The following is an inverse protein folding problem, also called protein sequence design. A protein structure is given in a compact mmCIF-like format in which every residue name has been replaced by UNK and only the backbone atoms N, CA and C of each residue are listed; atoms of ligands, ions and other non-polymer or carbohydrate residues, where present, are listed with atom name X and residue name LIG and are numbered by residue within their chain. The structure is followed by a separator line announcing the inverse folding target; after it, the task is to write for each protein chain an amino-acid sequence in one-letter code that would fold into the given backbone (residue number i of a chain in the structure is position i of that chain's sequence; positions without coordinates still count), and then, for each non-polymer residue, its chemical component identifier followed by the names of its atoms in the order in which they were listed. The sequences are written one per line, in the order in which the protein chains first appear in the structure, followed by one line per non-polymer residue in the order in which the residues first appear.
data_IF_056730418418
#
_entry.id   IF_056730418418
#
_cell.length_a   1.000
_cell.length_b   1.000
_cell.length_c   1.000
_cell.angle_alpha   90.00
_cell.angle_beta   90.00
_cell.angle_gamma   90.00
#
_symmetry.space_group_name_H-M   'P 1'
#
loop_
_entity.id
_entity.type
_entity.pdbx_description
1 polymer ?
#
# COMPACT_ATOMS: atom_id res chain seq x y z
N UNK A 1 -1.89 5.26 -30.86
CA UNK A 1 -2.36 4.74 -29.82
C UNK A 1 -2.35 4.79 -28.50
N UNK A 2 -3.44 4.83 -27.57
CA UNK A 2 -3.41 5.36 -25.83
C UNK A 2 -2.67 3.98 -25.87
N UNK A 3 -0.98 3.96 -25.03
CA UNK A 3 -0.69 2.98 -24.18
C UNK A 3 -1.90 2.54 -22.95
N UNK A 4 -1.51 1.41 -23.04
CA UNK A 4 -2.06 0.66 -22.17
C UNK A 4 -2.02 1.01 -20.78
N UNK A 5 -2.97 1.27 -19.76
CA UNK A 5 -2.49 1.92 -18.43
C UNK A 5 -1.81 0.51 -18.14
N UNK A 6 -0.76 0.86 -17.14
CA UNK A 6 -0.46 -0.13 -16.23
C UNK A 6 -0.94 0.40 -14.77
N UNK A 7 -1.81 -0.65 -14.04
CA UNK A 7 -2.32 -0.63 -13.12
C UNK A 7 -1.05 -0.28 -12.24
N UNK A 8 -1.07 -0.06 -11.00
CA UNK A 8 0.32 -0.24 -9.78
C UNK A 8 -0.31 -0.90 -8.97
N UNK A 9 0.83 -1.86 -8.21
CA UNK A 9 -0.08 -2.49 -7.13
C UNK A 9 0.27 -1.73 -5.97
N UNK A 10 -0.79 -1.80 -4.60
CA UNK A 10 -1.22 -1.26 -3.73
C UNK A 10 -1.35 -2.49 -2.49
N UNK A 11 -0.90 -2.18 -1.45
CA UNK A 11 -1.03 -3.13 -0.30
C UNK A 11 -1.98 -2.96 0.36
N UNK A 12 -2.65 -1.70 1.11
CA UNK A 12 -3.66 -1.14 1.88
C UNK A 12 -3.43 0.12 1.34
N UNK A 13 -5.44 1.10 1.86
CA UNK A 13 -5.52 2.18 1.46
C UNK A 13 -5.08 2.82 2.86
N UNK A 14 -5.13 3.95 3.14
CA UNK A 14 -5.19 4.91 4.41
C UNK A 14 -6.31 4.53 5.03
N UNK A 15 -6.28 4.40 6.55
CA UNK A 15 -7.90 4.76 7.04
C UNK A 15 -7.87 6.18 7.14
N UNK A 16 -6.71 6.85 7.71
CA UNK A 16 -6.74 8.21 6.89
C UNK A 16 -6.83 8.77 6.25
N UNK A 17 -7.94 9.42 5.23
CA UNK A 17 -7.71 10.02 4.01
C UNK A 17 -7.34 11.51 3.55
N UNK A 18 -7.39 12.29 4.69
CA UNK A 18 -7.12 13.59 5.08
C UNK A 18 -6.23 13.70 6.23
N UNK A 19 -5.68 14.69 6.43
CA UNK A 19 -4.49 15.51 7.35
C UNK A 19 -4.37 16.79 7.08
N UNK A 20 -4.14 17.56 8.35
CA UNK A 20 -4.27 18.98 7.98
C UNK A 20 -3.83 19.66 9.32
N UNK A 21 -3.81 21.22 9.13
CA UNK A 21 -4.30 21.96 10.21
C UNK A 21 -5.31 21.78 11.75
N UNK A 22 -5.29 22.08 12.56
CA UNK A 22 -6.68 21.63 13.23
C UNK A 22 -7.69 22.79 13.11
N UNK A 23 -7.22 23.98 13.02
CA UNK A 23 -7.79 25.32 12.51
C UNK A 23 -7.90 25.59 11.06
N UNK A 24 -7.69 24.82 10.31
CA UNK A 24 -7.88 24.76 8.65
C UNK A 24 -9.55 26.01 7.84
N UNK A 25 -9.59 26.81 7.62
CA UNK A 25 -10.64 27.45 6.85
C UNK A 25 -11.21 26.11 5.54
N UNK A 26 -11.67 25.65 5.55
CA UNK A 26 -12.48 24.81 4.59
C UNK A 26 -12.62 25.32 2.89
N UNK A 27 -11.83 25.86 2.07
CA UNK A 27 -12.03 26.75 1.27
C UNK A 27 -10.96 25.80 0.35
N UNK A 28 -11.84 25.26 -0.95
CA UNK A 28 -10.83 24.63 -1.66
C UNK A 28 -9.73 25.11 -2.45
N UNK A 29 -9.19 26.05 -2.29
CA UNK A 29 -7.42 26.06 -2.45
C UNK A 29 -6.75 25.80 -1.16
N UNK A 30 -7.27 25.14 -0.18
CA UNK A 30 -6.53 24.79 0.38
C UNK A 30 -6.04 23.10 0.98
N UNK A 31 -6.48 22.69 -0.40
CA UNK A 31 -6.02 20.77 -0.56
C UNK A 31 -5.08 21.09 -1.58
N UNK A 32 -4.73 19.78 -0.95
CA UNK A 32 -2.80 18.86 -1.63
C UNK A 32 -3.59 17.54 -1.98
N UNK A 33 -4.06 17.36 -3.19
CA UNK A 33 -4.19 15.75 -3.68
C UNK A 33 -3.29 14.49 -4.12
N UNK A 34 -2.96 14.19 -2.58
CA UNK A 34 -2.42 13.16 -3.23
C UNK A 34 -3.01 11.34 -3.81
N UNK A 35 -2.24 10.93 -4.59
CA UNK A 35 -2.75 9.64 -5.01
C UNK A 35 -2.35 8.46 -4.46
N UNK A 36 -3.17 7.61 -4.50
CA UNK A 36 -2.82 6.36 -3.69
C UNK A 36 -1.64 5.69 -3.43
N UNK A 37 -1.06 5.59 -4.99
CA UNK A 37 0.44 5.33 -5.26
C UNK A 37 1.38 6.10 -4.96
N UNK A 38 0.63 7.08 -4.79
CA UNK A 38 2.02 8.53 -4.11
C UNK A 38 2.15 8.00 -2.34
N UNK A 39 0.75 7.68 -2.18
CA UNK A 39 0.62 7.45 -0.34
C UNK A 39 2.16 6.15 -0.32
N UNK A 40 1.39 5.10 -1.22
CA UNK A 40 2.09 3.74 -1.36
C UNK A 40 3.69 3.37 -1.19
N UNK A 41 4.26 4.72 -1.95
CA UNK A 41 5.63 4.92 -2.19
C UNK A 41 5.97 5.69 -0.90
N UNK A 42 5.73 6.40 -0.41
CA UNK A 42 5.81 7.16 0.23
C UNK A 42 5.75 6.38 1.94
N UNK A 43 5.28 5.64 2.17
CA UNK A 43 4.86 4.03 2.97
C UNK A 43 6.15 2.80 3.05
N UNK A 44 6.44 2.46 1.70
CA UNK A 44 7.19 1.95 1.23
C UNK A 44 8.46 2.07 1.62
N UNK A 45 8.73 3.14 1.03
CA UNK A 45 10.46 3.92 1.37
C UNK A 45 10.72 4.48 2.66
N UNK A 46 9.83 5.49 2.96
CA UNK A 46 9.87 6.28 4.40
C UNK A 46 9.54 5.83 5.17
N UNK A 47 8.67 4.77 5.21
CA UNK A 47 8.06 4.30 6.76
C UNK A 47 8.63 2.77 7.17
N UNK A 48 8.70 2.60 5.82
CA UNK A 48 8.86 0.59 5.87
C UNK A 48 10.77 0.53 5.50
N UNK A 49 11.17 1.73 5.18
CA UNK A 49 12.47 1.90 4.89
C UNK A 49 13.14 1.19 3.56
N UNK A 50 11.90 0.75 2.63
CA UNK A 50 12.47 0.16 1.05
C UNK A 50 13.55 1.10 0.34
N UNK A 51 14.55 0.04 -0.32
CA UNK A 51 15.09 1.45 -1.23
C UNK A 51 14.15 1.66 -2.54
N UNK A 52 14.48 2.03 -3.47
CA UNK A 52 13.91 2.32 -4.51
C UNK A 52 13.31 0.94 -5.56
N UNK A 53 14.20 0.22 -5.53
CA UNK A 53 14.02 -0.76 -6.52
C UNK A 53 13.56 -2.18 -5.69
N UNK A 54 13.49 -2.03 -4.25
CA UNK A 54 12.82 -3.15 -3.66
C UNK A 54 11.09 -2.09 -3.89
N UNK A 55 10.91 -0.97 -3.96
CA UNK A 55 9.19 -0.71 -3.75
C UNK A 55 9.10 -0.73 -5.16
N UNK A 56 10.07 -0.51 -6.31
CA UNK A 56 9.38 -0.98 -7.73
C UNK A 56 8.97 -2.43 -7.83
N UNK A 57 9.70 -3.24 -7.37
CA UNK A 57 9.63 -4.55 -7.32
C UNK A 57 8.05 -4.90 -6.60
N UNK A 58 7.98 -4.09 -5.96
CA UNK A 58 6.48 -4.05 -4.88
C UNK A 58 5.66 -4.09 -5.45
N UNK A 59 5.55 -2.78 -6.33
CA UNK A 59 4.58 -1.98 -7.03
C UNK A 59 4.24 -2.55 -8.52
N UNK A 60 5.19 -3.70 -8.77
CA UNK A 60 5.30 -3.82 -10.00
C UNK A 60 5.27 -2.71 -11.30
N UNK A 61 6.40 -1.63 -10.97
CA UNK A 61 7.31 -0.55 -11.95
C UNK A 61 7.97 -0.01 -12.10
N UNK A 62 8.33 -0.07 -13.24
CA UNK A 62 9.91 0.54 -13.43
C UNK A 62 10.17 1.49 -12.13
N UNK A 63 11.61 1.35 -11.76
CA UNK A 63 12.36 2.21 -10.78
C UNK A 63 12.10 3.65 -11.16
N UNK A 64 12.68 3.84 -12.43
CA UNK A 64 11.73 5.41 -12.73
C UNK A 64 11.10 6.03 -12.88
N UNK A 65 9.97 5.05 -13.24
CA UNK A 65 8.35 5.26 -12.24
C UNK A 65 8.69 5.15 -11.04
N UNK A 66 9.23 4.79 -9.90
CA UNK A 66 8.86 5.34 -8.73
C UNK A 66 9.65 6.34 -7.85
N UNK A 67 10.96 7.07 -8.77
CA UNK A 67 11.72 8.48 -8.67
C UNK A 67 10.92 9.09 -9.03
N UNK A 68 9.65 8.98 -9.87
CA UNK A 68 9.00 10.36 -10.35
C UNK A 68 7.81 10.16 -9.63
N UNK A 69 7.22 9.17 -8.83
CA UNK A 69 5.89 8.95 -7.87
C UNK A 69 6.48 9.59 -6.65
N UNK A 70 7.75 9.15 -6.38
CA UNK A 70 8.04 9.42 -4.85
C UNK A 70 8.48 11.04 -5.01
N UNK A 71 9.10 11.92 -5.80
CA UNK A 71 9.30 13.25 -6.00
C UNK A 71 7.87 14.15 -5.50
N UNK A 72 6.85 13.79 -6.54
CA UNK A 72 5.28 14.01 -6.45
C UNK A 72 5.38 14.29 -5.05
N UNK A 73 5.08 12.78 -4.93
CA UNK A 73 4.61 12.41 -3.21
C UNK A 73 5.67 13.20 -1.96
N UNK A 74 6.48 13.61 -2.38
CA UNK A 74 7.29 14.72 -1.16
C UNK A 74 7.09 15.50 -1.39
N UNK A 75 6.63 16.72 -2.33
CA UNK A 75 6.42 17.60 -3.09
C UNK A 75 5.28 17.82 -2.60
N UNK A 76 3.98 17.23 -2.25
CA UNK A 76 2.66 17.55 -1.96
C UNK A 76 2.51 17.24 -0.37
N UNK A 77 3.69 16.35 0.00
CA UNK A 77 3.79 16.63 1.65
C UNK A 77 4.16 17.83 2.33
N UNK A 78 5.67 18.11 1.28
CA UNK A 78 6.20 19.72 1.90
C UNK A 78 5.32 20.37 0.99
N UNK A 79 4.68 20.91 0.27
CA UNK A 79 3.75 21.77 0.15
C UNK A 79 2.46 21.28 1.09
N UNK A 80 1.91 20.54 1.43
CA UNK A 80 0.94 20.42 2.88
C UNK A 80 1.29 21.22 4.15
N UNK A 81 2.40 20.73 4.66
CA UNK A 81 3.04 21.11 6.14
C UNK A 81 4.04 22.73 5.93
N UNK A 82 4.25 23.02 4.90
CA UNK A 82 4.93 24.54 4.34
C UNK A 82 3.75 25.58 4.38
N UNK A 83 2.63 25.22 3.92
CA UNK A 83 1.89 26.42 2.96
C UNK A 83 0.22 26.31 4.55
N UNK A 84 0.56 24.92 4.82
CA UNK A 84 -0.71 24.85 6.01
C UNK A 84 -1.72 24.09 5.13
N UNK A 85 -1.65 23.57 3.98
CA UNK A 85 -2.82 23.13 3.18
C UNK A 85 -3.29 21.64 3.73
N UNK A 86 -4.74 21.37 3.11
CA UNK A 86 -4.90 19.52 3.71
C UNK A 86 -4.78 18.68 2.76
N UNK A 87 -3.99 18.18 3.32
CA UNK A 87 -3.56 16.92 2.55
C UNK A 87 -4.82 16.08 2.69
N UNK A 88 -5.13 15.52 1.22
CA UNK A 88 -6.12 14.56 0.98
C UNK A 88 -5.24 13.37 -0.06
N UNK A 89 -5.69 12.25 0.70
CA UNK A 89 -5.47 11.14 0.03
C UNK A 89 -6.40 10.57 -0.67
N UNK A 90 -6.28 10.27 -2.54
CA UNK A 90 -7.60 10.06 -2.99
C UNK A 90 -7.38 9.73 -3.87
N UNK A 91 -7.84 9.03 -5.41
CA UNK A 91 -7.76 8.84 -6.60
C UNK A 91 -6.35 7.87 -6.91
N UNK A 92 -6.14 8.40 -8.45
CA UNK A 92 -5.05 7.11 -8.76
C UNK A 92 -5.23 6.16 -9.51
N UNK A 93 -4.72 5.43 -10.77
CA UNK A 93 -5.08 4.29 -11.06
C UNK A 93 -4.25 3.06 -10.36
N UNK A 94 -4.73 2.14 -9.62
CA UNK A 94 -4.12 1.36 -8.78
C UNK A 94 -4.83 -0.01 -8.47
N UNK A 95 -3.78 -1.11 -8.47
CA UNK A 95 -5.18 -2.34 -7.79
C UNK A 95 -4.17 -3.01 -7.01
N UNK A 96 -5.30 -3.06 -5.67
CA UNK A 96 -5.34 -3.89 -4.60
C UNK A 96 -4.46 -5.06 -4.40
N UNK A 97 -3.51 -5.44 -3.69
CA UNK A 97 -3.08 -6.51 -2.96
C UNK A 97 -3.98 -7.42 -2.68
N UNK A 98 -4.02 -8.38 -3.15
CA UNK A 98 -5.49 -9.78 -3.83
C UNK A 98 -4.98 -10.49 -2.21
N UNK A 99 -3.59 -10.32 -1.66
CA UNK A 99 -3.06 -10.98 -0.32
C UNK A 99 -2.85 -12.67 -0.80
N UNK A 100 -2.83 -13.22 -1.72
CA UNK A 100 -3.25 -14.54 -2.08
C UNK A 100 -1.61 -14.91 -2.50
N UNK A 101 -0.19 -13.93 -2.37
CA UNK A 101 0.71 -14.43 -3.29
C UNK A 101 1.58 -14.93 -1.65
N UNK A 102 2.29 -15.55 -2.31
CA UNK A 102 3.40 -16.68 -0.83
C UNK A 102 4.16 -15.75 -0.51
N UNK A 103 4.81 -14.40 -0.39
CA UNK A 103 5.19 -13.44 -0.13
C UNK A 103 4.69 -11.72 -0.58
N UNK A 104 4.39 -11.14 0.35
CA UNK A 104 4.72 -9.84 0.36
C UNK A 104 5.91 -9.18 1.00
N UNK A 105 6.18 -8.54 -0.38
CA UNK A 105 7.50 -7.88 -0.22
C UNK A 105 7.25 -6.85 0.78
N UNK A 106 6.05 -6.31 1.30
CA UNK A 106 6.46 -5.51 2.22
C UNK A 106 5.82 -5.22 3.75
N UNK A 107 6.42 -7.11 4.24
CA UNK A 107 6.67 -6.84 5.47
C UNK A 107 5.38 -7.54 6.08
N UNK A 108 4.18 -7.54 5.67
CA UNK A 108 3.18 -8.33 5.79
C UNK A 108 1.87 -6.92 5.80
N UNK A 109 1.54 -6.86 4.97
CA UNK A 109 0.60 -5.91 4.74
C UNK A 109 -1.01 -7.05 5.51
N UNK A 110 -2.05 -6.05 5.94
CA UNK A 110 -3.34 -6.71 6.65
C UNK A 110 -3.71 -7.45 5.78
N UNK A 111 -3.97 -7.83 4.74
CA UNK A 111 -4.28 -8.76 4.07
C UNK A 111 -3.71 -10.21 3.93
N UNK A 112 -2.13 -9.88 3.88
CA UNK A 112 -1.18 -10.85 3.57
C UNK A 112 -1.52 -11.73 5.34
N UNK A 113 -0.92 -11.02 6.54
CA UNK A 113 -0.91 -11.29 7.55
C UNK A 113 -2.28 -12.16 8.40
N UNK A 114 -3.43 -11.92 7.55
CA UNK A 114 -4.67 -12.91 7.35
C UNK A 114 -4.64 -13.66 6.89
N UNK A 115 -4.04 -13.57 5.72
CA UNK A 115 -4.48 -14.82 4.95
C UNK A 115 -3.30 -16.23 5.25
N UNK A 116 -2.12 -15.60 6.09
CA UNK A 116 -1.09 -16.55 6.44
C UNK A 116 -1.48 -16.72 7.86
N UNK A 117 -2.39 -16.26 9.17
CA UNK A 117 -2.98 -17.10 9.47
C UNK A 117 -4.30 -17.87 9.40
N UNK A 118 -5.27 -17.74 7.97
CA UNK A 118 -6.07 -18.94 7.98
C UNK A 118 -5.40 -20.11 6.92
N UNK A 119 -4.53 -20.13 6.21
CA UNK A 119 -3.60 -20.78 5.77
C UNK A 119 -3.29 -21.99 6.82
N UNK A 120 -2.31 -21.43 8.11
CA UNK A 120 -1.93 -21.81 9.28
C UNK A 120 -2.68 -22.69 9.96
N UNK A 121 -4.29 -22.02 10.25
CA UNK A 121 -5.53 -22.90 10.75
C UNK A 121 -6.01 -23.56 10.07
N UNK A 122 -5.96 -23.73 8.33
CA UNK A 122 -6.46 -24.47 7.89
C UNK A 122 -5.15 -25.72 7.58
N UNK A 123 -3.97 -26.09 7.61
CA UNK A 123 -3.23 -26.84 8.33
C UNK A 123 -3.24 -27.39 9.09
N UNK A 124 -3.43 -26.32 10.17
CA UNK A 124 -3.42 -27.15 11.43
C UNK A 124 -4.90 -28.03 11.59
N UNK A 125 -5.99 -28.11 10.97
CA UNK A 125 -6.58 -28.35 11.29
C UNK A 125 -6.84 -29.76 9.63
N UNK A 126 -6.11 -29.65 8.95
CA UNK A 126 -6.06 -31.06 8.06
C UNK A 126 -5.07 -32.03 8.43
N UNK A 127 -3.98 -31.74 9.17
CA UNK A 127 -2.93 -32.34 10.09
C UNK A 127 -3.89 -33.21 11.12
N UNK A 128 -4.79 -32.87 11.82
CA UNK A 128 -5.58 -33.34 13.16
C UNK A 128 -6.41 -34.37 12.39
N UNK A 129 -7.09 -34.00 11.44
CA UNK A 129 -8.29 -35.14 10.55
C UNK A 129 -7.12 -36.39 10.22
N UNK A 130 -5.61 -36.09 9.71
CA UNK A 130 -5.10 -36.96 8.91
C UNK A 130 -4.76 -37.98 10.29
N UNK A 131 -4.19 -37.60 11.49
CA UNK A 131 -3.91 -38.32 12.63
C UNK A 131 -4.93 -39.36 12.99
N UNK A 132 -6.05 -38.90 13.15
CA UNK A 132 -7.32 -39.07 13.84
C UNK A 132 -7.91 -40.55 12.97
N UNK A 133 -7.51 -40.07 11.69
CA UNK A 133 -7.76 -41.56 10.78
C UNK A 133 -6.79 -42.54 10.59
N UNK A 134 -5.29 -42.47 11.01
CA UNK A 134 -4.50 -42.96 11.76
C UNK A 134 -4.80 -44.06 12.49
N UNK A 135 -4.80 -43.26 13.96
CA UNK A 135 -4.88 -44.30 14.83
C UNK A 135 -5.82 -45.06 15.37
N UNK A 136 -6.89 -45.36 14.21
CA UNK A 136 -8.19 -46.52 14.45
C UNK A 136 -7.51 -48.06 13.76
N UNK A 137 -6.17 -48.12 13.16
CA UNK A 137 -6.08 -49.77 13.08
C UNK A 137 -4.96 -49.99 14.57
#
# INVERSE_FOLDING_TARGET
MARPKKWRKVCCLPERNRFGPLNGSNNQECFVTMRIDEYETIRLIDLEGFTQEQCAGQMHIARTTVQGIYNDARQKIAESLVNGKILKIEGGDYQLCEGLEKTCGCGGCHKHRYMTELIEKNTTKENISNEVSNAGE
#
